data_IF_153831650745
#
_entry.id   IF_153831650745
#
_cell.length_a   1.000
_cell.length_b   1.000
_cell.length_c   1.000
_cell.angle_alpha   90.00
_cell.angle_beta   90.00
_cell.angle_gamma   90.00
#
_symmetry.space_group_name_H-M   'P 1'
#
loop_
_entity.id
_entity.type
_entity.pdbx_description
1 polymer ?
#
# COMPACT_ATOMS: atom_id res chain seq x y z
N UNK A 1 9.34 -61.41 26.79
CA UNK A 1 10.39 -60.01 27.09
C UNK A 1 9.46 -58.95 26.26
N UNK A 2 8.60 -59.45 24.85
CA UNK A 2 8.34 -58.49 24.13
C UNK A 2 7.03 -57.83 24.77
N UNK A 3 6.21 -58.32 25.54
CA UNK A 3 4.90 -57.61 25.79
C UNK A 3 4.94 -56.38 26.63
N UNK A 4 5.95 -56.54 27.35
CA UNK A 4 6.08 -54.98 28.33
C UNK A 4 6.78 -53.44 27.01
N UNK A 5 7.40 -54.33 26.02
CA UNK A 5 7.96 -52.94 25.51
C UNK A 5 6.57 -52.31 24.52
N UNK A 6 6.03 -53.59 24.31
CA UNK A 6 4.50 -52.65 23.69
C UNK A 6 4.04 -51.73 24.51
N UNK A 7 3.47 -51.56 25.64
CA UNK A 7 3.10 -50.96 26.41
C UNK A 7 3.53 -49.73 26.86
N UNK A 8 4.80 -49.72 26.90
CA UNK A 8 5.72 -48.51 26.87
C UNK A 8 5.63 -47.71 25.30
N UNK A 9 5.58 -48.60 24.40
CA UNK A 9 5.41 -47.81 23.26
C UNK A 9 3.94 -46.92 23.17
N UNK A 10 2.97 -47.47 23.21
CA UNK A 10 1.65 -47.49 23.34
C UNK A 10 1.26 -46.16 24.16
N UNK A 11 2.33 -46.11 25.81
CA UNK A 11 1.69 -44.99 26.49
C UNK A 11 2.71 -43.90 26.20
N UNK A 12 4.24 -44.05 25.66
CA UNK A 12 4.49 -42.70 24.60
C UNK A 12 3.93 -42.27 23.99
N UNK A 13 3.32 -43.04 22.88
CA UNK A 13 2.48 -42.27 21.75
C UNK A 13 1.72 -41.30 22.41
N UNK A 14 0.95 -42.16 22.86
CA UNK A 14 -0.48 -41.43 23.75
C UNK A 14 -0.39 -40.31 24.65
N UNK A 15 0.58 -40.39 25.16
CA UNK A 15 1.32 -38.91 26.17
C UNK A 15 1.58 -38.13 24.90
N UNK A 16 2.00 -38.61 23.67
CA UNK A 16 2.83 -37.45 22.75
C UNK A 16 1.17 -37.12 22.13
N UNK A 17 0.44 -37.86 21.96
CA UNK A 17 -0.61 -37.76 21.50
C UNK A 17 -1.73 -36.22 22.04
N UNK A 18 -1.77 -36.60 23.38
CA UNK A 18 -2.07 -35.79 24.68
C UNK A 18 -1.17 -34.19 24.66
N UNK A 19 -0.21 -34.18 24.18
CA UNK A 19 0.94 -32.76 24.07
C UNK A 19 0.11 -32.28 22.93
N UNK A 20 0.46 -32.83 21.73
CA UNK A 20 -0.37 -32.41 20.25
C UNK A 20 -0.95 -31.63 20.49
N UNK A 21 -2.26 -32.72 20.65
CA UNK A 21 -3.98 -32.13 20.99
C UNK A 21 -4.15 -30.95 21.86
N UNK A 22 -3.21 -30.95 23.09
CA UNK A 22 -2.86 -29.72 24.25
C UNK A 22 -2.69 -28.33 23.53
N UNK A 23 -1.33 -28.48 22.83
CA UNK A 23 -0.72 -27.28 22.18
C UNK A 23 -1.74 -27.06 20.50
N UNK A 24 -2.17 -27.77 20.15
CA UNK A 24 -3.37 -27.52 19.53
C UNK A 24 -4.82 -26.49 19.99
N UNK A 25 -5.29 -27.12 20.81
CA UNK A 25 -5.77 -26.02 21.44
C UNK A 25 -5.22 -25.34 22.02
N UNK A 26 -4.09 -24.86 22.34
CA UNK A 26 -3.45 -23.54 23.09
C UNK A 26 -3.40 -23.00 21.94
N UNK A 27 -3.42 -23.00 21.00
CA UNK A 27 -3.15 -22.45 19.34
C UNK A 27 -4.51 -22.10 18.96
N UNK A 28 -5.12 -22.92 19.32
CA UNK A 28 -6.10 -22.88 18.14
C UNK A 28 -7.41 -21.70 18.61
N UNK A 29 -7.49 -21.17 19.80
CA UNK A 29 -8.20 -20.70 20.15
C UNK A 29 -7.40 -19.02 20.29
N UNK A 30 -6.20 -18.92 20.45
CA UNK A 30 -5.99 -17.39 20.22
C UNK A 30 -6.09 -17.10 18.77
N UNK A 31 -6.10 -18.10 18.10
CA UNK A 31 -6.35 -17.72 16.49
C UNK A 31 -7.50 -17.68 16.17
N UNK A 32 -8.92 -18.24 16.37
CA UNK A 32 -9.51 -17.83 16.67
C UNK A 32 -10.26 -16.52 17.07
N UNK A 33 -9.73 -16.38 17.83
CA UNK A 33 -9.85 -14.87 18.66
C UNK A 33 -9.30 -13.86 17.87
N UNK A 34 -8.18 -14.18 17.50
CA UNK A 34 -7.28 -13.12 16.54
C UNK A 34 -8.30 -13.06 14.70
N UNK A 35 -8.97 -13.61 14.55
CA UNK A 35 -9.51 -13.87 13.50
C UNK A 35 -10.59 -12.88 13.85
N UNK A 36 -11.42 -13.45 14.99
CA UNK A 36 -12.60 -12.71 14.91
C UNK A 36 -12.21 -10.96 15.57
N UNK A 37 -11.28 -10.43 16.49
CA UNK A 37 -10.45 -9.67 15.93
C UNK A 37 -10.47 -8.45 14.58
N UNK A 38 -9.89 -9.28 13.97
CA UNK A 38 -9.52 -8.76 12.64
C UNK A 38 -10.34 -8.61 12.22
N UNK A 39 -11.60 -9.63 11.65
CA UNK A 39 -12.79 -9.49 11.48
C UNK A 39 -13.90 -8.43 11.87
N UNK A 40 -13.47 -8.51 13.34
CA UNK A 40 -14.80 -7.02 13.22
C UNK A 40 -13.88 -5.44 12.95
N UNK A 41 -12.53 -5.20 12.92
CA UNK A 41 -12.17 -4.19 12.55
C UNK A 41 -12.13 -4.14 11.23
N UNK A 42 -12.42 -4.95 9.99
CA UNK A 42 -12.71 -4.84 8.86
C UNK A 42 -14.28 -4.42 8.62
N UNK A 43 -15.17 -5.16 9.24
CA UNK A 43 -16.40 -4.64 9.17
C UNK A 43 -16.40 -3.33 9.34
N UNK A 44 -16.49 -2.28 10.35
CA UNK A 44 -16.47 -1.20 10.11
C UNK A 44 -16.29 -0.70 8.74
N UNK A 45 -15.19 -1.04 8.02
CA UNK A 45 -14.95 -0.36 6.83
C UNK A 45 -15.11 -0.62 5.81
N UNK A 46 -15.44 -2.04 5.78
CA UNK A 46 -16.57 -2.59 4.82
C UNK A 46 -17.93 -2.12 4.49
N UNK A 47 -18.64 -1.93 5.33
CA UNK A 47 -19.78 -1.24 5.67
C UNK A 47 -19.77 0.25 4.78
N UNK A 48 -19.01 0.96 4.99
CA UNK A 48 -18.74 1.88 3.94
C UNK A 48 -18.43 1.84 2.59
N UNK A 49 -18.05 0.74 2.04
CA UNK A 49 -17.42 0.59 1.15
C UNK A 49 -19.11 -0.32 0.56
N UNK A 50 -19.89 -1.12 1.42
CA UNK A 50 -21.14 -1.79 0.67
C UNK A 50 -21.86 -0.31 0.17
N UNK A 51 -21.54 0.68 1.34
CA UNK A 51 -22.49 2.28 0.24
C UNK A 51 -21.97 2.97 -0.50
N UNK A 52 -20.34 2.77 -0.73
CA UNK A 52 -20.30 3.11 -2.08
C UNK A 52 -20.64 2.10 -3.09
N UNK A 53 -20.46 0.94 -3.49
CA UNK A 53 -21.03 0.23 -4.16
C UNK A 53 -22.48 0.08 -4.38
N UNK A 54 -23.26 0.56 -3.56
CA UNK A 54 -24.66 0.92 -3.61
C UNK A 54 -24.82 1.94 -4.71
N UNK A 55 -24.29 3.51 -4.22
CA UNK A 55 -24.20 4.49 -5.14
C UNK A 55 -23.07 4.28 -6.35
N UNK A 56 -22.50 3.04 -6.84
CA UNK A 56 -21.97 2.84 -7.72
C UNK A 56 -23.07 2.19 -8.71
N UNK A 57 -24.05 1.45 -8.11
CA UNK A 57 -24.99 0.65 -8.62
C UNK A 57 -25.92 1.72 -9.08
N UNK A 58 -26.16 3.19 -8.07
CA UNK A 58 -27.22 3.76 -8.39
C UNK A 58 -27.17 4.73 -10.12
N UNK A 59 -25.70 4.80 -9.51
CA UNK A 59 -24.50 5.61 -10.88
C UNK A 59 -24.85 4.78 -12.56
N UNK A 60 -24.35 3.53 -12.48
CA UNK A 60 -24.84 2.52 -13.24
C UNK A 60 -26.11 2.79 -14.04
N UNK A 61 -27.09 2.87 -13.39
CA UNK A 61 -28.68 2.83 -13.49
C UNK A 61 -29.33 4.20 -14.15
N UNK A 62 -28.87 4.65 -13.32
CA UNK A 62 -29.35 6.36 -14.20
C UNK A 62 -28.32 7.34 -14.45
N UNK A 63 -26.97 7.34 -14.63
CA UNK A 63 -25.82 7.99 -14.87
C UNK A 63 -26.25 9.31 -15.01
N UNK A 64 -26.68 9.82 -14.22
CA UNK A 64 -27.23 11.36 -14.33
C UNK A 64 -26.01 12.05 -13.08
N UNK A 65 -25.64 13.65 -13.27
CA UNK A 65 -24.73 14.30 -13.06
C UNK A 65 -24.47 13.94 -11.23
N UNK A 66 -26.12 14.23 -10.72
CA UNK A 66 -26.18 13.60 -9.25
C UNK A 66 -25.89 12.43 -9.37
N UNK A 67 -26.11 11.38 -9.55
CA UNK A 67 -25.63 10.09 -9.55
C UNK A 67 -24.18 9.75 -9.19
N UNK A 68 -23.63 10.43 -10.57
CA UNK A 68 -21.97 10.14 -10.27
C UNK A 68 -21.86 11.27 -8.91
N UNK A 69 -22.01 12.20 -8.54
CA UNK A 69 -22.03 13.15 -7.49
C UNK A 69 -22.03 12.00 -6.44
N UNK A 70 -23.07 11.54 -5.76
CA UNK A 70 -23.37 10.68 -5.09
C UNK A 70 -22.13 9.40 -4.91
N UNK A 71 -21.82 9.19 -6.04
CA UNK A 71 -20.62 8.40 -5.70
C UNK A 71 -19.88 8.61 -5.37
N UNK A 72 -18.77 9.89 -5.85
CA UNK A 72 -18.23 10.76 -5.48
C UNK A 72 -17.72 10.76 -3.98
N UNK A 73 -19.19 11.68 -3.37
CA UNK A 73 -19.35 11.57 -1.93
C UNK A 73 -19.07 9.94 -1.40
N UNK A 74 -19.98 9.21 -1.55
CA UNK A 74 -19.61 7.79 -0.74
C UNK A 74 -18.16 7.22 -1.17
N UNK A 75 -17.21 7.78 -1.99
CA UNK A 75 -15.84 6.99 -2.12
C UNK A 75 -15.08 7.89 -1.33
N UNK A 76 -15.62 9.19 -0.87
CA UNK A 76 -14.70 9.93 0.04
C UNK A 76 -15.01 9.57 1.22
N UNK A 77 -15.96 9.54 1.50
CA UNK A 77 -16.90 8.88 3.24
C UNK A 77 -16.24 7.55 3.33
N UNK A 78 -16.21 6.66 2.67
CA UNK A 78 -14.96 5.43 2.80
C UNK A 78 -13.86 5.45 2.42
N UNK A 79 -13.07 6.15 2.27
CA UNK A 79 -12.12 6.85 2.27
C UNK A 79 -11.34 7.41 3.65
N UNK A 80 -12.15 7.96 3.89
CA UNK A 80 -12.33 8.87 5.39
C UNK A 80 -12.36 7.89 6.54
N UNK A 81 -13.33 6.90 6.20
CA UNK A 81 -14.01 5.79 7.34
C UNK A 81 -12.89 4.96 7.42
N UNK A 82 -12.39 4.51 6.49
CA UNK A 82 -11.05 3.82 6.29
C UNK A 82 -9.62 4.44 6.66
N UNK A 83 -9.71 5.65 6.65
CA UNK A 83 -8.45 6.82 7.37
C UNK A 83 -9.12 6.96 9.11
N UNK A 84 -9.94 7.25 9.48
CA UNK A 84 -10.17 7.14 10.99
C UNK A 84 -9.65 5.76 11.60
N UNK A 85 -10.14 4.62 11.18
CA UNK A 85 -9.77 3.36 11.09
C UNK A 85 -8.28 2.92 11.80
N UNK A 86 -7.40 3.54 11.02
CA UNK A 86 -6.43 3.12 10.15
C UNK A 86 -5.35 4.09 10.79
N UNK A 87 -5.39 5.85 10.76
CA UNK A 87 -4.65 6.66 10.97
C UNK A 87 -3.53 6.58 12.06
N UNK A 88 -3.53 5.77 13.38
CA UNK A 88 -2.54 5.57 14.30
C UNK A 88 -1.93 3.99 13.93
N UNK A 89 -2.02 2.96 12.74
CA UNK A 89 -1.22 1.93 12.19
C UNK A 89 0.19 2.60 11.79
N UNK A 90 0.74 1.82 12.17
CA UNK A 90 2.33 2.39 11.60
C UNK A 90 2.46 1.88 10.09
N UNK A 91 3.36 3.33 9.21
CA UNK A 91 3.02 3.49 7.71
C UNK A 91 1.93 3.52 6.76
N UNK A 92 0.89 4.25 7.91
CA UNK A 92 -0.59 4.46 7.36
C UNK A 92 -0.51 4.80 5.61
N UNK A 93 0.60 5.61 5.18
CA UNK A 93 0.67 5.77 3.86
C UNK A 93 0.36 4.64 3.00
N UNK A 94 0.64 3.41 3.04
CA UNK A 94 1.20 2.02 2.31
C UNK A 94 -0.63 1.66 2.49
N UNK A 95 -2.05 1.90 3.48
CA UNK A 95 -2.98 1.83 3.56
C UNK A 95 -3.63 2.92 2.64
N UNK A 96 -3.37 3.97 2.68
CA UNK A 96 -4.05 5.09 1.49
C UNK A 96 -3.54 4.90 0.77
N UNK A 97 -2.56 4.35 -0.18
CA UNK A 97 -1.77 3.67 -1.42
C UNK A 97 -2.73 2.50 -1.97
N UNK A 98 -2.92 1.43 -1.12
CA UNK A 98 -3.58 0.45 -1.93
C UNK A 98 -5.29 0.70 -2.29
N UNK A 99 -5.53 1.39 -0.83
CA UNK A 99 -7.20 2.23 -0.66
C UNK A 99 -7.21 2.61 -2.05
N UNK A 100 -6.08 3.53 -2.66
CA UNK A 100 -6.53 4.18 -4.07
C UNK A 100 -6.03 3.48 -5.47
N UNK A 101 -5.27 2.12 -5.15
CA UNK A 101 -5.39 0.89 -6.01
C UNK A 101 -6.50 0.44 -6.38
N UNK A 102 -7.58 0.31 -5.39
CA UNK A 102 -8.44 -0.66 -5.57
C UNK A 102 -9.43 -0.21 -5.42
N UNK A 103 -9.57 0.65 -4.95
CA UNK A 103 -11.32 1.49 -4.96
C UNK A 103 -11.53 3.10 -6.10
N UNK A 104 -9.53 3.43 -6.53
CA UNK A 104 -9.63 4.27 -7.85
C UNK A 104 -10.45 5.65 -7.29
N UNK A 105 -10.05 5.87 -6.17
CA UNK A 105 -10.77 7.62 -5.75
C UNK A 105 -10.27 8.61 -6.87
N UNK A 106 -8.86 8.45 -6.83
CA UNK A 106 -8.26 10.13 -7.62
C UNK A 106 -8.21 8.88 -9.27
N UNK A 107 -7.76 8.13 -9.32
CA UNK A 107 -7.71 7.36 -11.09
C UNK A 107 -6.70 8.44 -11.18
N UNK A 108 -5.58 8.82 -10.90
CA UNK A 108 -4.17 9.64 -11.57
C UNK A 108 -3.77 8.60 -12.81
N UNK A 109 -3.30 9.71 -13.83
CA UNK A 109 -3.00 9.16 -14.72
C UNK A 109 -1.52 9.54 -15.13
N UNK A 110 -0.96 10.48 -13.48
CA UNK A 110 0.48 10.17 -13.79
C UNK A 110 1.25 9.79 -11.97
N UNK A 111 1.85 8.74 -12.88
CA UNK A 111 1.96 7.77 -10.42
C UNK A 111 3.76 8.43 -10.84
N UNK A 112 3.60 8.86 -9.28
CA UNK A 112 5.38 8.19 -8.87
C UNK A 112 5.36 6.90 -8.02
N UNK A 113 6.80 6.02 -9.12
CA UNK A 113 6.81 5.03 -7.98
C UNK A 113 8.38 5.08 -7.38
N UNK A 114 8.52 4.16 -6.45
CA UNK A 114 10.18 4.95 -5.76
C UNK A 114 10.28 3.92 -4.28
N UNK A 115 12.06 4.65 -3.92
CA UNK A 115 11.85 4.72 -2.24
C UNK A 115 11.45 5.51 -1.65
N UNK A 116 11.81 5.18 -0.21
CA UNK A 116 11.15 6.09 1.09
C UNK A 116 11.78 7.65 0.39
N UNK A 117 12.88 7.71 -0.39
CA UNK A 117 13.41 8.98 -0.94
C UNK A 117 12.25 9.84 -1.54
N UNK A 118 11.30 8.91 -2.28
CA UNK A 118 9.92 9.30 -3.21
C UNK A 118 8.79 9.80 -2.64
N UNK A 119 8.58 8.58 -1.77
CA UNK A 119 7.37 8.59 -0.41
C UNK A 119 7.84 9.99 0.29
N UNK A 120 8.52 10.30 0.82
CA UNK A 120 9.15 11.65 1.59
C UNK A 120 9.31 12.92 1.17
N UNK A 121 9.46 12.50 -0.80
CA UNK A 121 10.18 14.14 -1.01
C UNK A 121 9.07 14.59 -2.49
N UNK A 122 8.12 13.69 -2.51
CA UNK A 122 7.53 14.01 -3.63
C UNK A 122 6.16 14.12 -3.45
N UNK A 123 5.69 15.38 -3.13
CA UNK A 123 4.19 15.70 -2.49
C UNK A 123 3.48 16.22 -3.89
N UNK A 124 2.24 15.32 -3.91
CA UNK A 124 1.17 15.68 -5.54
C UNK A 124 0.72 16.84 -5.00
N UNK A 125 0.29 17.67 -3.64
CA UNK A 125 -0.46 18.58 -3.39
C UNK A 125 0.59 19.36 -4.11
N UNK A 126 1.74 20.03 -3.98
CA UNK A 126 2.38 21.07 -4.54
C UNK A 126 3.03 20.98 -6.01
N UNK A 127 2.63 19.85 -6.38
CA UNK A 127 2.48 19.58 -7.71
C UNK A 127 1.44 19.96 -8.81
N UNK A 128 0.09 19.15 -8.09
CA UNK A 128 -1.42 19.90 -8.27
C UNK A 128 -1.28 21.46 -8.62
N UNK A 129 -1.02 21.98 -7.01
CA UNK A 129 -0.81 23.62 -7.37
C UNK A 129 -0.21 24.55 -8.08
N UNK A 130 1.22 23.76 -8.60
CA UNK A 130 2.37 24.47 -9.39
C UNK A 130 0.98 23.96 -10.51
N UNK A 131 0.84 22.78 -11.09
CA UNK A 131 0.31 22.47 -12.27
C UNK A 131 -1.05 23.30 -12.65
N UNK A 132 -1.93 23.80 -11.24
CA UNK A 132 -3.61 24.23 -12.00
C UNK A 132 -3.30 24.99 -13.24
N UNK A 133 -4.30 24.67 -14.04
CA UNK A 133 -4.90 25.45 -15.16
C UNK A 133 -3.59 24.99 -16.20
N UNK A 134 -2.87 24.13 -15.91
CA UNK A 134 -2.32 24.02 -17.70
C UNK A 134 -2.57 23.04 -18.62
N UNK A 135 -3.02 21.90 -17.63
CA UNK A 135 -3.31 20.50 -18.58
C UNK A 135 -4.21 19.33 -17.89
N UNK A 136 -4.65 18.58 -18.37
CA UNK A 136 -5.32 17.61 -17.44
C UNK A 136 -4.78 16.17 -17.06
N UNK A 137 -3.70 16.47 -16.55
CA UNK A 137 -2.78 15.38 -15.78
C UNK A 137 -3.41 15.93 -14.61
N UNK A 138 -3.49 14.45 -13.66
CA UNK A 138 -3.61 13.93 -12.31
C UNK A 138 -2.51 13.26 -11.46
N UNK A 139 -2.64 13.59 -10.28
CA UNK A 139 -0.72 13.13 -9.97
C UNK A 139 -0.91 11.75 -8.49
N UNK A 140 -0.62 10.96 -8.49
CA UNK A 140 -0.34 9.94 -7.23
C UNK A 140 0.77 8.93 -6.74
N UNK A 141 1.31 9.51 -5.83
CA UNK A 141 2.60 8.86 -5.23
C UNK A 141 2.20 7.37 -4.61
N UNK A 142 2.61 6.34 -5.58
CA UNK A 142 3.02 4.59 -5.17
C UNK A 142 4.18 4.51 -4.74
N UNK A 143 5.20 5.64 -4.12
CA UNK A 143 6.16 5.64 -3.66
C UNK A 143 6.47 4.34 -2.32
N UNK A 144 7.11 3.21 -2.05
CA UNK A 144 6.89 3.04 -0.80
C UNK A 144 8.70 2.83 -0.37
N UNK A 145 8.02 2.83 1.55
CA UNK A 145 9.60 3.06 2.01
C UNK A 145 10.63 1.21 1.81
N UNK A 146 11.42 1.40 1.34
CA UNK A 146 12.71 0.00 1.46
C UNK A 146 11.91 -0.69 0.18
N UNK A 147 11.34 -0.28 -0.69
CA UNK A 147 11.04 -1.12 -1.77
C UNK A 147 11.96 -1.12 -3.26
N UNK A 148 12.61 -1.99 -3.17
CA UNK A 148 13.57 -2.49 -4.54
C UNK A 148 12.24 -2.70 -5.54
N UNK A 149 13.29 -2.83 -7.12
CA UNK A 149 12.49 -3.28 -8.26
C UNK A 149 11.98 -4.68 -8.10
N UNK A 150 12.55 -5.28 -7.33
CA UNK A 150 12.03 -6.95 -7.31
C UNK A 150 10.53 -7.20 -6.55
N UNK A 151 10.42 -6.08 -5.75
CA UNK A 151 9.03 -5.62 -5.00
C UNK A 151 8.15 -5.55 -6.37
N UNK A 152 8.58 -4.15 -6.83
CA UNK A 152 7.80 -3.21 -7.85
C UNK A 152 7.34 -4.28 -8.78
N UNK A 153 8.49 -6.13 -9.17
CA UNK A 153 7.53 -6.65 -9.92
C UNK A 153 6.17 -7.38 -9.49
N UNK A 154 6.54 -7.56 -8.55
CA UNK A 154 5.22 -8.00 -7.26
C UNK A 154 4.24 -7.11 -7.78
N UNK A 155 4.54 -5.74 -6.93
CA UNK A 155 3.65 -4.57 -6.93
C UNK A 155 2.83 -4.28 -8.17
N UNK A 156 3.45 -4.67 -9.38
CA UNK A 156 2.78 -4.38 -10.38
C UNK A 156 1.73 -5.29 -11.14
N UNK A 157 1.98 -6.33 -10.54
CA UNK A 157 0.86 -7.65 -10.38
C UNK A 157 -0.19 -7.02 -9.79
N UNK A 158 -0.21 -7.00 -8.66
CA UNK A 158 -1.11 -6.33 -7.80
C UNK A 158 -1.84 -5.22 -8.26
N UNK A 159 -1.08 -4.21 -8.76
CA UNK A 159 -1.69 -2.90 -9.62
C UNK A 159 -2.57 -3.50 -10.83
N UNK A 160 -2.49 -4.47 -11.68
CA UNK A 160 -3.09 -4.92 -12.70
C UNK A 160 -4.45 -5.45 -12.59
N UNK A 161 -3.91 -6.36 -11.32
CA UNK A 161 -5.30 -7.28 -10.65
C UNK A 161 -6.22 -6.11 -9.97
N UNK A 162 -5.81 -4.94 -9.21
CA UNK A 162 -6.67 -4.16 -8.96
C UNK A 162 -7.62 -3.46 -9.62
N UNK A 163 -7.37 -3.56 -10.94
CA UNK A 163 -8.00 -3.37 -12.38
C UNK A 163 -7.85 -1.66 -12.72
N UNK A 164 -6.77 -1.06 -11.58
CA UNK A 164 -6.48 0.57 -11.83
C UNK A 164 -6.27 1.02 -13.05
N UNK A 165 -6.90 1.95 -13.73
CA UNK A 165 -6.67 2.60 -15.32
C UNK A 165 -5.43 2.88 -15.64
N UNK A 166 -4.95 2.20 -16.58
CA UNK A 166 -3.10 2.20 -17.24
C UNK A 166 -3.29 3.68 -16.94
N UNK A 167 -2.34 4.21 -16.31
CA UNK A 167 -1.28 5.39 -16.21
C UNK A 167 -1.18 5.79 -17.67
N UNK A 168 -0.99 7.32 -18.17
CA UNK A 168 0.23 7.92 -19.11
C UNK A 168 0.84 7.98 -18.86
N UNK A 169 1.60 8.11 -17.32
CA UNK A 169 2.70 8.30 -17.25
C UNK A 169 3.26 7.75 -16.35
N UNK A 170 4.44 7.38 -16.14
CA UNK A 170 5.30 6.28 -14.85
C UNK A 170 6.64 7.28 -14.53
N UNK A 171 6.53 7.98 -13.40
CA UNK A 171 7.54 8.93 -12.93
C UNK A 171 8.90 7.79 -11.83
N UNK A 172 9.66 6.85 -12.50
CA UNK A 172 10.47 5.99 -11.87
C UNK A 172 11.01 7.19 -11.13
N UNK A 173 11.02 6.90 -9.66
CA UNK A 173 12.55 7.82 -8.68
C UNK A 173 13.06 6.66 -8.39
N UNK A 174 14.19 6.38 -9.51
CA UNK A 174 15.44 5.51 -9.10
C UNK A 174 16.04 6.63 -8.00
N UNK A 175 17.30 5.14 -7.67
CA UNK A 175 18.47 5.20 -6.24
C UNK A 175 19.41 4.60 -6.78
N UNK A 176 20.75 5.49 -6.75
CA UNK A 176 21.70 4.47 -6.91
C UNK A 176 22.03 3.10 -5.68
N UNK A 177 21.34 3.00 -4.80
CA UNK A 177 21.18 1.81 -4.34
C UNK A 177 20.20 1.29 -4.17
N UNK A 178 19.19 1.09 -5.59
CA UNK A 178 18.12 0.65 -5.87
C UNK A 178 17.95 -0.90 -6.07
N UNK A 179 19.23 -1.43 -5.85
CA UNK A 179 19.42 -3.03 -5.84
C UNK A 179 20.18 -3.44 -4.70
N UNK A 180 19.76 -2.55 -3.17
CA UNK A 180 20.69 -3.36 -2.12
C UNK A 180 19.17 -3.51 -1.55
N UNK A 181 19.40 -5.26 -1.31
CA UNK A 181 18.68 -5.89 -0.34
C UNK A 181 18.72 -5.47 1.27
N UNK A 182 19.96 -5.22 1.59
CA UNK A 182 19.81 -4.69 3.10
C UNK A 182 19.40 -3.48 3.35
N UNK A 183 19.23 -2.44 2.22
CA UNK A 183 18.72 -0.92 2.54
C UNK A 183 17.38 -1.36 2.26
N UNK A 184 16.81 -1.84 0.67
CA UNK A 184 15.68 -1.66 0.47
C UNK A 184 15.18 -3.59 0.78
N UNK A 185 14.27 -3.43 1.95
CA UNK A 185 13.91 -4.91 2.55
C UNK A 185 12.74 -5.02 2.14
N UNK A 186 11.82 -4.48 1.49
CA UNK A 186 10.49 -4.27 1.26
C UNK A 186 10.24 -5.67 0.29
N UNK A 187 9.22 -7.09 1.25
CA UNK A 187 8.91 -8.22 -0.09
C UNK A 187 7.25 -7.94 0.20
N UNK A 188 6.97 -8.33 -0.81
CA UNK A 188 5.54 -9.09 -1.16
C UNK A 188 4.82 -9.00 0.18
N UNK A 189 5.17 -10.11 0.97
CA UNK A 189 4.16 -10.52 2.15
C UNK A 189 4.18 -9.52 3.27
N UNK A 190 5.37 -8.52 3.54
CA UNK A 190 4.77 -6.85 4.21
C UNK A 190 3.38 -6.55 3.95
N UNK A 191 2.71 -6.82 2.28
CA UNK A 191 1.99 -5.95 2.12
C UNK A 191 0.91 -6.95 2.03
N UNK A 192 0.96 -8.19 1.45
CA UNK A 192 -0.18 -9.04 0.96
C UNK A 192 -0.74 -9.97 1.92
N UNK A 193 0.15 -10.16 3.23
CA UNK A 193 -0.28 -11.20 4.32
C UNK A 193 -1.41 -10.28 5.21
N UNK A 194 -2.66 -11.77 5.65
CA UNK A 194 -3.57 -11.05 6.35
C UNK A 194 -3.24 -9.66 7.39
N UNK A 195 -4.29 -8.67 7.00
CA UNK A 195 -4.49 -7.41 8.19
C UNK A 195 -3.27 -6.71 7.54
N UNK A 196 -2.55 -6.99 6.39
CA UNK A 196 -1.67 -5.82 5.54
C UNK A 196 -2.27 -4.91 4.49
N UNK A 197 -2.46 -3.90 4.31
CA UNK A 197 -2.82 -2.79 3.33
C UNK A 197 -3.52 -3.21 2.52
N UNK A 198 -2.93 -4.49 1.37
CA UNK A 198 -3.50 -5.31 -0.10
C UNK A 198 -4.87 -5.69 0.41
N UNK A 199 -4.03 -6.61 1.05
CA UNK A 199 -5.54 -7.77 1.89
C UNK A 199 -6.59 -7.05 2.62
N UNK A 200 -6.33 -6.10 3.42
CA UNK A 200 -7.80 -5.25 3.73
C UNK A 200 -8.54 -4.46 1.81
N UNK A 201 -7.73 -3.80 1.82
CA UNK A 201 -7.94 -2.95 0.61
C UNK A 201 -9.09 -4.16 -0.99
N UNK A 202 -8.31 -5.32 -0.84
CA UNK A 202 -9.09 -6.55 -1.71
C UNK A 202 -10.35 -7.01 -1.17
N UNK A 203 -10.64 -7.12 0.34
CA UNK A 203 -12.06 -6.95 1.24
C UNK A 203 -12.56 -6.03 0.81
N UNK A 204 -12.20 -4.83 0.98
CA UNK A 204 -13.32 -4.11 1.11
C UNK A 204 -13.55 -3.31 -1.13
N UNK A 205 -12.94 -4.03 -1.97
CA UNK A 205 -13.32 -4.33 -3.07
C UNK A 205 -14.39 -5.41 -3.49
N UNK A 206 -13.91 -6.02 -2.61
CA UNK A 206 -14.71 -7.34 -2.97
C UNK A 206 -16.35 -7.18 -1.96
N UNK A 207 -15.86 -6.08 -1.04
CA UNK A 207 -17.43 -5.77 -0.57
C UNK A 207 -18.47 -5.01 -1.35
N UNK A 208 -17.32 -4.18 -1.97
CA UNK A 208 -18.16 -3.12 -3.04
C UNK A 208 -18.73 -3.72 -4.11
N UNK A 209 -18.23 -4.87 -4.80
CA UNK A 209 -18.66 -5.48 -5.66
C UNK A 209 -19.39 -6.17 -5.39
N UNK A 210 -19.90 -6.50 -4.24
CA UNK A 210 -21.02 -7.79 -3.81
C UNK A 210 -22.28 -6.60 -3.68
N UNK A 211 -21.76 -5.27 -3.15
CA UNK A 211 -23.01 -4.46 -2.86
C UNK A 211 -23.70 -3.97 -3.88
N UNK A 212 -23.20 -4.00 -5.39
CA UNK A 212 -22.70 -3.32 -6.77
C UNK A 212 -23.87 -4.56 -7.44
N UNK A 213 -23.64 -5.65 -7.27
CA UNK A 213 -24.26 -7.17 -7.67
C UNK A 213 -25.62 -7.36 -6.68
N UNK A 214 -26.14 -7.09 -5.42
CA UNK A 214 -27.19 -7.19 -5.28
C UNK A 214 -28.49 -6.32 -5.27
N UNK A 215 -27.55 -4.97 -5.52
CA UNK A 215 -28.22 -3.84 -5.81
C UNK A 215 -28.46 -3.89 -7.07
N UNK A 216 -27.98 -4.37 -8.10
CA UNK A 216 -28.38 -4.83 -9.63
C UNK A 216 -29.41 -5.78 -10.00
N UNK A 217 -29.38 -6.76 -9.03
CA UNK A 217 -30.49 -7.55 -8.93
C UNK A 217 -31.58 -6.99 -8.94
N UNK A 218 -32.72 -6.90 -9.45
CA UNK A 218 -34.31 -6.46 -9.39
C UNK A 218 -34.44 -7.86 -8.93
N UNK A 219 -35.71 -7.17 -7.63
CA UNK A 219 -36.14 -8.14 -6.78
C UNK A 219 -37.61 -8.91 -8.21
N UNK A 220 -37.39 -9.37 -9.09
CA UNK A 220 -38.11 -10.43 -9.24
C UNK A 220 -38.44 -11.70 -8.60
N UNK A 221 -39.49 -11.50 -8.35
CA UNK A 221 -40.04 -12.48 -7.50
C UNK A 221 -39.62 -13.44 -6.26
N UNK A 222 -39.39 -13.16 -5.20
CA UNK A 222 -39.44 -14.09 -3.99
C UNK A 222 -40.59 -14.85 -3.64
N UNK A 223 -40.21 -15.85 -4.55
CA UNK A 223 -40.26 -17.77 -3.92
C UNK A 223 -39.93 -18.28 -2.52
N UNK A 224 -41.05 -19.13 -2.03
CA UNK A 224 -40.45 -19.12 -0.45
C UNK A 224 -39.35 -19.47 -0.20
N UNK A 225 -38.69 -19.31 1.06
CA UNK A 225 -37.06 -19.41 1.32
C UNK A 225 -36.75 -21.37 1.24
N UNK A 226 -36.07 -21.76 0.86
CA UNK A 226 -35.11 -22.91 0.58
C UNK A 226 -33.98 -22.68 1.87
N UNK A 227 -33.63 -23.84 2.75
CA UNK A 227 -32.92 -23.84 4.19
C UNK A 227 -31.77 -23.60 3.77
N UNK A 228 -31.01 -23.51 4.68
CA UNK A 228 -29.54 -23.29 4.46
C UNK A 228 -28.21 -24.04 4.75
N UNK A 229 -28.38 -24.35 3.48
CA UNK A 229 -26.85 -25.24 3.35
C UNK A 229 -25.76 -24.82 3.43
N UNK A 230 -25.08 -25.00 4.36
CA UNK A 230 -23.67 -24.48 4.70
C UNK A 230 -22.54 -25.32 3.78
N UNK A 231 -21.86 -24.64 2.91
CA UNK A 231 -21.11 -25.54 1.86
C UNK A 231 -19.75 -24.13 2.43
N UNK A 232 -19.22 -24.77 3.01
CA UNK A 232 -17.59 -23.97 3.38
C UNK A 232 -16.99 -24.13 2.02
N UNK A 233 -17.06 -22.77 0.87
CA UNK A 233 -15.94 -23.28 -0.30
C UNK A 233 -14.53 -22.96 0.21
N UNK A 234 -13.50 -24.02 0.65
CA UNK A 234 -12.35 -23.71 -0.19
C UNK A 234 -11.66 -23.56 -1.49
N UNK A 235 -11.56 -22.31 -2.05
CA UNK A 235 -11.29 -22.39 -3.74
C UNK A 235 -9.42 -23.29 -3.19
N UNK A 236 -9.36 -23.91 -3.95
CA UNK A 236 -8.19 -24.74 -4.75
C UNK A 236 -7.92 -24.27 -5.77
N UNK A 237 -6.83 -23.64 -5.97
CA UNK A 237 -6.24 -22.79 -7.02
C UNK A 237 -5.27 -24.07 -7.72
N UNK A 238 -5.74 -24.72 -8.55
CA UNK A 238 -4.94 -25.82 -9.11
C UNK A 238 -4.32 -24.65 -10.31
N UNK A 239 -2.88 -24.61 -9.73
CA UNK A 239 -1.86 -24.75 -10.76
C UNK A 239 -0.78 -25.73 -11.18
N UNK A 240 -0.49 -25.54 -12.66
CA UNK A 240 -0.57 -27.14 -13.36
C UNK A 240 1.05 -26.95 -13.74
N UNK A 241 1.55 -27.79 -13.35
CA UNK A 241 3.20 -27.64 -14.08
C UNK A 241 4.51 -27.39 -13.09
N UNK A 242 4.56 -28.28 -12.04
CA UNK A 242 5.86 -28.03 -11.26
C UNK A 242 6.64 -29.57 -11.22
N UNK A 243 7.66 -30.25 -10.78
CA UNK A 243 8.16 -31.45 -10.80
C UNK A 243 7.58 -31.63 -8.97
N UNK A 244 7.37 -32.84 -8.84
CA UNK A 244 7.07 -33.52 -7.74
C UNK A 244 8.46 -33.44 -6.61
N UNK A 245 8.51 -32.24 -6.16
CA UNK A 245 9.21 -31.93 -4.79
C UNK A 245 9.05 -33.14 -3.68
N UNK A 246 9.59 -33.78 -2.83
CA UNK A 246 9.31 -34.34 -1.61
C UNK A 246 8.80 -33.53 -0.61
N UNK A 247 7.44 -34.20 -0.17
CA UNK A 247 7.04 -33.14 1.50
C UNK A 247 8.38 -33.36 2.26
N UNK A 248 9.01 -32.13 2.48
CA UNK A 248 9.48 -32.91 4.32
C UNK A 248 8.75 -31.67 5.20
N UNK A 249 8.96 -32.81 6.37
CA UNK A 249 7.81 -32.42 7.48
C UNK A 249 8.10 -30.75 7.70
N UNK A 250 9.21 -30.56 7.67
CA UNK A 250 9.59 -28.97 7.92
C UNK A 250 8.72 -28.11 6.78
N UNK A 251 9.06 -28.30 5.65
CA UNK A 251 8.28 -27.32 4.60
C UNK A 251 5.95 -27.54 4.95
N UNK A 252 5.87 -28.78 5.25
CA UNK A 252 4.46 -28.54 6.10
C UNK A 252 4.42 -27.53 6.80
N UNK A 253 4.87 -27.54 8.27
CA UNK A 253 5.24 -27.00 9.17
C UNK A 253 5.49 -25.27 8.98
N UNK A 254 6.26 -25.37 8.02
CA UNK A 254 6.38 -23.81 7.58
C UNK A 254 5.08 -23.40 6.74
N UNK A 255 4.95 -24.17 6.17
CA UNK A 255 3.44 -23.85 5.37
C UNK A 255 2.24 -23.77 6.78
N UNK A 256 1.98 -24.23 7.24
CA UNK A 256 1.18 -24.31 8.40
C UNK A 256 1.57 -23.04 9.56
N UNK A 257 2.39 -22.90 9.78
CA UNK A 257 2.89 -21.91 10.68
C UNK A 257 2.72 -19.91 9.89
N UNK A 258 2.43 -20.65 8.73
CA UNK A 258 2.58 -19.21 7.80
C UNK A 258 1.11 -19.12 7.37
N UNK A 259 0.52 -20.09 7.61
CA UNK A 259 -0.94 -19.95 7.44
C UNK A 259 -1.76 -19.41 9.08
N UNK A 260 -1.32 -19.45 9.82
CA UNK A 260 -1.91 -18.71 11.04
C UNK A 260 -1.59 -18.01 11.58
N UNK A 261 -2.54 -17.05 11.49
CA UNK A 261 -3.25 -15.44 11.96
C UNK A 261 -2.32 -14.78 13.39
N UNK A 262 -2.36 -15.54 14.33
CA UNK A 262 -1.67 -15.29 15.17
C UNK A 262 -0.20 -14.84 15.36
N UNK A 263 0.33 -15.66 14.23
CA UNK A 263 1.83 -15.65 14.23
C UNK A 263 1.96 -14.48 13.51
N UNK A 264 1.58 -14.26 12.61
CA UNK A 264 1.48 -12.78 11.68
C UNK A 264 1.37 -11.87 12.56
N UNK A 265 0.21 -11.81 12.75
CA UNK A 265 -0.32 -10.73 13.64
C UNK A 265 -0.12 -10.79 15.22
N UNK A 266 1.37 -11.21 15.64
CA UNK A 266 1.68 -11.27 16.97
C UNK A 266 1.69 -9.78 17.57
N UNK A 267 2.50 -8.72 17.42
CA UNK A 267 2.13 -7.47 17.20
C UNK A 267 1.30 -7.01 17.58
N UNK A 268 -0.22 -7.27 16.70
CA UNK A 268 -1.62 -7.12 17.31
C UNK A 268 -2.14 -8.08 18.45
N UNK A 269 -1.56 -8.59 18.96
CA UNK A 269 -2.01 -9.11 20.18
C UNK A 269 -2.35 -8.73 21.44
N UNK A 270 -1.41 -7.32 21.97
CA UNK A 270 -1.89 -6.38 22.58
C UNK A 270 -3.05 -5.30 22.07
N UNK A 271 -3.21 -5.18 20.86
CA UNK A 271 -4.49 -4.45 21.16
C UNK A 271 -5.74 -5.16 20.69
N UNK A 272 -5.61 -6.90 20.22
CA UNK A 272 -7.00 -8.05 20.82
C UNK A 272 -7.04 -7.73 22.59
N UNK A 273 -5.87 -8.21 22.85
CA UNK A 273 -6.39 -8.45 24.19
C UNK A 273 -7.21 -7.20 25.11
N UNK A 274 -6.56 -6.12 24.60
CA UNK A 274 -7.04 -5.14 24.96
C UNK A 274 -8.57 -4.47 24.49
N UNK A 275 -9.04 -4.71 23.21
CA UNK A 275 -10.43 -4.89 22.93
C UNK A 275 -11.23 -5.59 23.71
N UNK A 276 -10.99 -6.64 24.60
CA UNK A 276 -11.44 -7.13 25.92
C UNK A 276 -12.13 -6.55 26.85
N UNK A 277 -10.95 -5.60 27.21
CA UNK A 277 -11.53 -4.54 28.39
C UNK A 277 -12.41 -3.30 27.80
N UNK A 278 -11.90 -3.07 26.37
CA UNK A 278 -12.83 -1.49 26.25
C UNK A 278 -14.37 -1.75 26.24
N UNK A 279 -15.01 -1.39 26.98
CA UNK A 279 -16.06 -1.18 27.24
C UNK A 279 -16.33 0.30 25.97
N UNK A 280 -17.01 0.25 24.98
CA UNK A 280 -17.52 1.19 24.31
C UNK A 280 -17.86 2.42 24.90
N UNK A 281 -17.34 2.93 24.79
CA UNK A 281 -17.60 4.83 24.79
C UNK A 281 -17.57 5.24 23.00
N UNK A 282 -19.10 5.74 23.19
CA UNK A 282 -19.68 6.16 21.87
C UNK A 282 -18.56 7.40 21.35
N UNK A 283 -18.50 6.19 19.81
CA UNK A 283 -17.66 7.05 18.69
C UNK A 283 -19.08 8.01 18.10
N UNK A 284 -18.67 9.60 18.65
CA UNK A 284 -19.25 10.62 17.91
C UNK A 284 -19.55 9.90 16.20
N UNK A 285 -20.36 9.65 15.34
CA UNK A 285 -20.77 9.73 14.39
C UNK A 285 -20.85 11.42 13.86
N UNK A 286 -19.99 11.72 12.76
CA UNK A 286 -19.99 13.32 11.99
C UNK A 286 -21.68 13.42 11.77
N UNK A 287 -21.86 14.39 12.27
CA UNK A 287 -23.41 14.34 11.78
C UNK A 287 -23.28 15.23 10.36
N UNK A 288 -24.00 14.26 9.39
CA UNK A 288 -23.92 14.82 8.12
C UNK A 288 -25.05 15.37 8.33
N UNK A 289 -25.37 16.90 8.07
CA UNK A 289 -26.60 17.87 7.83
C UNK A 289 -26.90 17.83 6.39
N UNK A 290 -28.04 17.00 5.75
CA UNK A 290 -28.65 16.80 4.26
C UNK A 290 -29.46 18.13 4.48
N UNK A 291 -29.52 19.39 4.11
CA UNK A 291 -30.04 20.51 3.94
C UNK A 291 -31.05 19.68 2.78
N UNK A 292 -32.46 19.62 2.59
CA UNK A 292 -33.13 19.72 1.50
C UNK A 292 -33.59 20.90 1.11
N UNK A 293 -33.37 21.46 0.27
CA UNK A 293 -33.95 23.00 -0.88
C UNK A 293 -34.00 22.79 -2.09
N UNK A 294 -34.78 22.36 -2.35
CA UNK A 294 -35.11 22.61 -4.34
C UNK A 294 -34.48 23.29 -4.76
N UNK A 295 -33.53 23.28 -5.87
CA UNK A 295 -33.09 23.77 -7.25
C UNK A 295 -31.90 23.11 -7.48
N UNK A 296 -31.55 22.04 -8.61
CA UNK A 296 -31.04 21.60 -9.23
C UNK A 296 -29.17 21.83 -9.15
N UNK A 297 -28.50 21.81 -7.75
CA UNK A 297 -27.56 22.19 -7.18
C UNK A 297 -26.88 21.01 -6.87
N UNK A 298 -25.65 20.49 -7.29
CA UNK A 298 -25.03 19.47 -7.26
C UNK A 298 -24.81 19.28 -5.25
N UNK A 299 -24.70 18.26 -4.67
CA UNK A 299 -24.17 18.21 -3.29
C UNK A 299 -22.85 18.35 -3.11
N UNK A 300 -22.30 19.52 -2.18
CA UNK A 300 -20.63 19.39 -2.25
C UNK A 300 -19.97 18.29 -2.73
N UNK A 301 -18.61 18.33 -2.51
CA UNK A 301 -17.90 17.29 -1.63
C UNK A 301 -17.43 17.56 -0.31
N UNK A 302 -17.60 16.40 0.38
CA UNK A 302 -16.88 16.75 2.00
C UNK A 302 -15.37 17.07 1.96
N UNK A 303 -15.22 17.82 2.68
CA UNK A 303 -13.65 18.22 2.75
C UNK A 303 -13.60 17.64 4.57
N UNK A 304 -12.70 16.54 4.56
CA UNK A 304 -12.11 16.28 5.89
C UNK A 304 -10.71 16.75 6.10
N UNK A 305 -11.09 17.14 7.47
CA UNK A 305 -9.63 18.14 7.86
C UNK A 305 -9.38 17.48 9.25
N UNK A 306 -8.30 16.73 9.19
CA UNK A 306 -7.94 15.61 10.51
C UNK A 306 -6.86 16.44 11.45
N UNK A 307 -6.88 16.53 12.43
CA UNK A 307 -6.43 17.10 14.03
C UNK A 307 -4.73 17.25 14.30
N UNK A 308 -4.46 18.45 13.99
CA UNK A 308 -2.66 18.44 13.54
C UNK A 308 -1.77 17.80 14.54
N UNK A 309 -1.15 17.13 14.09
CA UNK A 309 0.02 16.20 15.13
C UNK A 309 -0.51 15.01 15.35
N UNK A 310 -1.31 13.88 14.59
CA UNK A 310 -1.34 12.92 14.32
C UNK A 310 0.11 12.26 13.92
N UNK A 311 0.26 11.23 14.87
CA UNK A 311 1.69 10.33 14.80
C UNK A 311 1.15 9.08 13.95
N UNK A 312 1.59 8.09 13.39
CA UNK A 312 1.51 6.74 13.59
C UNK A 312 2.28 5.60 14.52
N UNK A 313 2.49 4.91 14.80
CA UNK A 313 3.39 4.18 15.41
C UNK A 313 4.78 3.84 15.41
N UNK A 314 5.34 4.61 14.28
CA UNK A 314 6.58 4.98 13.58
C UNK A 314 7.26 6.28 13.59
N UNK A 315 5.73 7.27 14.52
CA UNK A 315 6.13 8.83 14.19
C UNK A 315 5.92 9.62 13.12
N UNK A 316 5.48 8.94 12.04
CA UNK A 316 5.20 9.67 10.66
C UNK A 316 3.78 10.33 11.14
N UNK A 317 3.60 11.45 10.48
CA UNK A 317 3.05 12.79 10.51
C UNK A 317 1.58 12.01 9.70
N UNK A 318 0.50 11.08 10.38
CA UNK A 318 -0.70 10.64 9.25
C UNK A 318 -1.63 11.88 8.85
N UNK A 319 -1.57 12.89 9.18
CA UNK A 319 -2.37 14.26 8.68
C UNK A 319 -1.76 14.97 7.82
N UNK A 320 -0.61 14.36 7.79
CA UNK A 320 0.11 14.66 6.36
C UNK A 320 -0.12 14.33 5.02
N UNK A 321 -0.59 13.33 5.46
CA UNK A 321 -1.03 12.23 4.48
C UNK A 321 -1.93 13.11 2.90
N UNK A 322 -1.62 13.19 1.79
CA UNK A 322 -1.86 13.74 0.76
C UNK A 322 -1.64 12.63 -0.64
N UNK A 323 -2.50 11.92 -1.00
CA UNK A 323 -2.90 11.31 -2.21
C UNK A 323 -1.35 10.09 -2.35
N UNK A 324 -0.42 9.62 -1.11
CA UNK A 324 0.43 8.97 -1.12
C UNK A 324 1.37 9.51 -0.50
N UNK A 325 1.66 10.63 -0.67
CA UNK A 325 2.94 11.40 0.39
C UNK A 325 2.44 11.58 1.88
N UNK A 326 3.43 11.39 2.39
CA UNK A 326 3.64 11.85 4.13
C UNK A 326 4.76 12.14 3.95
N UNK A 327 4.80 13.41 5.41
CA UNK A 327 5.73 13.70 5.53
C UNK A 327 6.89 12.71 6.26
N UNK A 328 8.37 13.21 6.84
CA UNK A 328 9.25 12.82 7.73
C UNK A 328 10.09 13.90 8.10
N UNK A 329 9.61 14.10 9.84
CA UNK A 329 10.38 15.81 10.34
C UNK A 329 11.05 15.02 11.61
N UNK A 330 11.97 15.04 11.27
CA UNK A 330 13.42 14.88 12.00
C UNK A 330 14.26 15.92 12.24
N UNK A 331 15.00 16.41 13.44
CA UNK A 331 15.86 17.73 13.64
C UNK A 331 16.95 16.83 12.80
N UNK A 332 17.74 17.67 12.02
CA UNK A 332 19.49 17.27 11.17
C UNK A 332 19.98 18.55 11.28
N UNK A 333 21.21 18.10 11.84
CA UNK A 333 22.42 19.32 11.26
C UNK A 333 23.58 19.09 10.74
N UNK A 334 22.72 18.07 9.31
CA UNK A 334 23.58 17.67 8.36
C UNK A 334 24.75 17.32 8.51
N UNK A 335 24.83 16.18 9.53
CA UNK A 335 26.21 15.27 10.04
C UNK A 335 26.26 14.07 8.90
N UNK A 336 27.76 13.99 8.49
CA UNK A 336 27.59 12.43 7.17
C UNK A 336 27.58 11.37 7.81
N UNK A 337 27.41 10.53 6.79
CA UNK A 337 26.90 9.04 7.31
C UNK A 337 27.78 8.58 6.28
N UNK A 338 28.29 7.18 6.32
CA UNK A 338 29.16 6.37 5.65
C UNK A 338 27.79 5.43 5.66
N UNK A 339 27.76 5.63 4.16
CA UNK A 339 26.83 4.57 3.31
C UNK A 339 27.55 3.06 2.39
N UNK A 340 27.19 2.43 3.22
CA UNK A 340 27.96 0.71 2.41
C UNK A 340 26.62 0.61 1.32
N UNK A 341 26.77 0.21 0.40
CA UNK A 341 25.78 -0.28 -0.84
C UNK A 341 26.67 -1.40 -1.18
N UNK A 342 25.78 -2.40 -0.91
CA UNK A 342 25.45 -3.99 -1.91
C UNK A 342 24.73 -4.14 -3.22
N UNK A 343 24.99 -4.16 -4.18
CA UNK A 343 24.34 -5.20 -5.39
C UNK A 343 24.08 -5.84 -5.44
N UNK A 344 22.60 -6.02 -5.35
CA UNK A 344 22.32 -7.42 -5.43
C UNK A 344 21.69 -7.54 -7.07
N UNK A 345 22.48 -8.37 -8.05
CA UNK A 345 22.51 -8.18 -9.81
C UNK A 345 20.65 -8.62 -9.97
N UNK A 346 19.84 -9.88 -9.01
CA UNK A 346 18.75 -9.94 -9.85
C UNK A 346 17.51 -8.69 -9.33
N UNK A 347 18.04 -7.44 -8.33
CA UNK A 347 17.33 -6.04 -8.53
C UNK A 347 17.03 -5.48 -9.86
N UNK A 348 18.31 -5.37 -10.67
CA UNK A 348 18.31 -5.04 -11.67
C UNK A 348 17.78 -5.10 -12.74
N UNK A 349 17.71 -6.82 -12.71
CA UNK A 349 17.05 -7.81 -13.39
C UNK A 349 15.36 -7.47 -13.42
N UNK A 350 15.08 -7.18 -12.50
CA UNK A 350 13.67 -7.03 -11.78
C UNK A 350 13.37 -5.74 -12.80
N UNK A 351 14.69 -4.59 -12.49
CA UNK A 351 14.40 -3.44 -13.12
C UNK A 351 14.16 -3.31 -13.99
N UNK A 352 15.01 -3.74 -14.77
CA UNK A 352 15.04 -3.47 -16.73
C UNK A 352 13.37 -4.34 -17.09
N UNK A 353 13.25 -5.26 -16.39
CA UNK A 353 12.07 -6.25 -16.85
C UNK A 353 10.92 -5.34 -16.44
N UNK A 354 10.89 -4.33 -15.18
CA UNK A 354 9.92 -3.48 -15.32
C UNK A 354 9.38 -2.23 -15.94
N UNK A 355 10.63 -1.99 -16.13
CA UNK A 355 10.87 -0.87 -17.78
C UNK A 355 10.28 -1.21 -18.80
N UNK A 356 11.37 -1.95 -19.35
CA UNK A 356 10.23 -3.17 -20.23
C UNK A 356 8.56 -3.21 -20.26
N UNK A 357 8.24 -3.58 -19.44
CA UNK A 357 6.95 -3.98 -19.60
C UNK A 357 5.55 -2.61 -19.59
N UNK A 358 6.59 -1.64 -18.95
CA UNK A 358 5.55 -0.31 -18.76
C UNK A 358 6.56 0.21 -20.37
N UNK A 359 6.63 0.05 -20.87
CA UNK A 359 7.35 0.96 -22.34
C UNK A 359 6.43 -0.07 -23.62
N UNK A 360 6.47 -1.15 -23.17
CA UNK A 360 5.86 -2.47 -23.73
C UNK A 360 4.20 -2.27 -23.66
N UNK A 361 3.86 -1.99 -22.72
CA UNK A 361 2.23 -1.53 -22.46
C UNK A 361 2.19 0.07 -23.06
N UNK A 362 2.98 0.52 -23.73
CA UNK A 362 3.41 2.45 -24.06
C UNK A 362 2.74 3.04 -23.11
N UNK A 363 3.29 2.78 -21.86
CA UNK A 363 3.65 3.78 -20.72
C UNK A 363 4.38 4.77 -20.97
N UNK A 364 4.32 6.12 -20.67
CA UNK A 364 5.46 7.10 -20.87
C UNK A 364 6.55 6.73 -19.47
N UNK A 365 7.72 6.41 -19.18
CA UNK A 365 8.50 6.21 -18.52
C UNK A 365 9.15 7.34 -18.06
N UNK A 366 9.52 8.02 -16.98
CA UNK A 366 10.76 9.27 -16.66
C UNK A 366 11.54 8.65 -15.89
N UNK A 367 12.66 9.22 -15.72
CA UNK A 367 13.44 8.42 -14.59
C UNK A 367 13.59 10.13 -13.65
N UNK A 368 13.74 9.94 -12.61
CA UNK A 368 13.94 11.18 -11.43
C UNK A 368 14.76 10.82 -10.35
N UNK A 369 15.92 11.54 -9.80
CA UNK A 369 16.63 10.76 -8.45
C UNK A 369 16.22 12.01 -7.43
N UNK A 370 15.43 12.13 -6.51
CA UNK A 370 14.89 12.67 -5.80
C UNK A 370 16.34 13.24 -5.35
N UNK A 371 15.96 14.64 -4.42
CA UNK A 371 17.37 15.09 -4.01
C UNK A 371 17.71 14.44 -2.63
N UNK A 372 19.38 14.41 -2.51
CA UNK A 372 19.89 13.78 -1.20
C UNK A 372 20.63 14.87 -0.84
N UNK A 373 20.73 15.00 0.44
CA UNK A 373 21.88 15.82 1.21
C UNK A 373 23.37 15.48 0.73
N UNK A 374 23.70 16.24 -0.56
CA UNK A 374 24.98 15.26 -0.98
C UNK A 374 26.35 15.70 -0.13
N UNK A 375 25.91 17.03 0.58
CA UNK A 375 27.38 16.89 1.72
C UNK A 375 27.25 15.99 2.49
N UNK A 376 26.27 15.59 3.14
CA UNK A 376 26.21 14.10 4.08
C UNK A 376 26.20 12.98 3.47
N UNK A 377 26.06 12.58 2.27
CA UNK A 377 26.19 11.26 1.79
C UNK A 377 28.20 11.23 1.44
N UNK A 378 28.19 10.10 2.33
CA UNK A 378 29.55 9.65 1.98
C UNK A 378 29.80 7.86 1.64
N UNK A 379 29.79 7.75 0.07
CA UNK A 379 29.97 6.25 -0.31
C UNK A 379 31.51 5.94 -0.55
N UNK A 380 31.81 4.73 0.21
CA UNK A 380 33.15 4.49 -0.49
C UNK A 380 33.39 3.74 -1.56
N UNK A 381 34.73 3.74 -1.76
CA UNK A 381 34.73 3.55 -3.36
C UNK A 381 34.21 4.21 -4.99
N UNK A 382 33.27 5.09 -4.26
CA UNK A 382 32.52 6.08 -5.85
C UNK A 382 31.48 4.99 -6.85
N UNK A 383 30.82 4.44 -5.91
CA UNK A 383 29.97 3.61 -6.31
C UNK A 383 28.33 3.89 -6.17
N UNK A 384 28.36 4.57 -5.66
CA UNK A 384 27.41 5.95 -6.37
C UNK A 384 27.12 6.16 -7.53
N UNK A 385 28.81 6.63 -8.14
CA UNK A 385 28.53 7.38 -9.32
C UNK A 385 28.72 6.06 -9.96
N UNK A 386 29.06 4.93 -9.88
CA UNK A 386 29.43 4.00 -10.76
C UNK A 386 27.78 3.65 -11.39
N UNK A 387 27.18 3.38 -9.77
CA UNK A 387 25.48 2.98 -9.91
C UNK A 387 24.57 4.22 -10.98
N UNK A 388 24.98 5.22 -10.88
CA UNK A 388 24.70 6.82 -12.02
C UNK A 388 24.68 6.20 -12.65
N UNK A 389 26.15 6.06 -13.20
CA UNK A 389 26.47 6.15 -14.29
C UNK A 389 25.65 4.68 -14.97
N UNK A 390 25.48 4.17 -14.66
CA UNK A 390 24.74 2.89 -15.13
C UNK A 390 23.22 2.86 -15.70
N UNK A 391 22.38 4.14 -14.33
CA UNK A 391 21.41 4.25 -14.92
C UNK A 391 21.17 5.48 -15.86
N UNK A 392 21.89 6.37 -16.24
CA UNK A 392 22.23 7.05 -17.38
C UNK A 392 21.87 6.42 -18.50
N UNK A 393 23.12 5.69 -18.57
CA UNK A 393 23.45 4.32 -19.79
C UNK A 393 22.06 3.88 -20.18
N UNK A 394 21.60 3.19 -18.82
CA UNK A 394 20.32 2.52 -19.32
C UNK A 394 18.89 3.48 -19.68
N UNK A 395 19.15 4.86 -19.35
CA UNK A 395 17.86 6.07 -19.58
C UNK A 395 18.47 5.99 -21.10
N UNK A 396 19.41 6.61 -21.60
CA UNK A 396 19.87 7.06 -23.02
C UNK A 396 19.64 6.09 -23.98
N UNK A 397 19.74 4.54 -23.41
CA UNK A 397 19.73 2.92 -24.54
C UNK A 397 17.98 3.11 -24.85
N UNK A 398 17.17 3.32 -23.43
CA UNK A 398 15.75 3.64 -24.02
C UNK A 398 15.21 4.56 -23.93
N UNK A 399 15.79 5.67 -23.98
CA UNK A 399 14.72 6.91 -24.88
C UNK A 399 13.79 7.52 -23.50
N UNK A 400 14.58 7.30 -22.49
CA UNK A 400 13.50 7.20 -21.30
C UNK A 400 14.37 8.87 -20.43
N UNK A 401 13.64 10.41 -20.15
CA UNK A 401 14.08 11.65 -20.20
C UNK A 401 14.41 10.85 -18.37
N UNK A 402 15.94 11.58 -17.96
CA UNK A 402 16.37 11.12 -17.10
C UNK A 402 16.77 12.71 -16.42
N UNK A 403 16.44 12.60 -15.07
CA UNK A 403 16.14 14.31 -14.13
C UNK A 403 17.11 13.75 -12.87
N UNK A 404 18.30 13.81 -12.69
CA UNK A 404 18.93 13.91 -12.03
C UNK A 404 19.55 14.93 -10.84
N UNK A 405 18.56 14.99 -9.75
CA UNK A 405 18.76 16.06 -8.76
C UNK A 405 19.97 16.19 -7.93
N UNK A 406 20.51 14.92 -8.26
CA UNK A 406 21.75 14.90 -7.04
C UNK A 406 23.42 15.05 -8.22
N UNK A 407 23.39 15.22 -9.37
CA UNK A 407 24.35 15.23 -10.38
C UNK A 407 25.17 16.56 -10.01
N UNK A 408 24.40 17.82 -9.65
CA UNK A 408 25.52 18.63 -9.48
C UNK A 408 25.21 19.69 -8.17
N UNK A 409 26.04 20.41 -7.17
CA UNK A 409 25.23 20.81 -5.75
C UNK A 409 24.56 21.95 -6.11
N UNK A 410 23.35 22.13 -5.62
CA UNK A 410 22.24 23.33 -5.29
C UNK A 410 21.71 23.41 -4.40
N UNK A 411 21.02 24.61 -3.93
CA UNK A 411 20.04 24.58 -2.78
C UNK A 411 19.37 23.53 -2.18
N UNK A 412 18.70 22.70 -2.98
CA UNK A 412 17.86 21.38 -3.10
C UNK A 412 18.52 20.83 -2.51
N UNK A 413 19.74 19.95 -2.93
CA UNK A 413 20.64 18.98 -2.00
C UNK A 413 21.93 19.62 -1.33
N UNK A 414 22.26 20.76 -0.86
CA UNK A 414 22.68 21.41 -0.13
C UNK A 414 22.38 21.99 0.92
N UNK A 415 21.30 22.65 1.36
CA UNK A 415 20.49 23.13 2.43
C UNK A 415 20.28 22.22 3.53
N UNK A 416 21.10 21.16 4.86
CA UNK A 416 20.42 20.68 5.52
C UNK A 416 19.26 21.31 6.02
N UNK A 417 18.50 22.40 6.09
CA UNK A 417 16.79 22.35 6.68
C UNK A 417 16.19 21.58 5.70
N UNK A 418 16.28 21.59 4.52
CA UNK A 418 15.59 20.68 3.76
C UNK A 418 14.91 19.24 3.98
N UNK A 419 16.19 18.70 5.10
CA UNK A 419 16.25 17.29 5.54
C UNK A 419 16.41 17.14 6.72
N UNK A 420 15.57 15.67 6.94
CA UNK A 420 15.50 15.33 8.19
C UNK A 420 16.26 13.97 8.58
N UNK A 421 16.85 13.56 7.20
CA UNK A 421 18.54 12.80 7.38
C UNK A 421 19.44 13.48 6.11
N UNK A 422 20.76 12.85 5.60
CA UNK A 422 20.93 12.83 4.49
C UNK A 422 20.00 12.56 3.13
N UNK A 423 19.11 11.69 3.37
CA UNK A 423 18.67 11.05 1.97
C UNK A 423 17.21 11.36 2.09
N UNK A 424 16.26 11.46 3.37
CA UNK A 424 15.17 12.48 3.11
C UNK A 424 14.67 13.25 3.55
N UNK A 425 13.93 14.08 2.35
CA UNK A 425 13.12 15.73 2.62
C UNK A 425 12.75 15.66 3.64
N UNK A 426 12.53 16.38 4.81
CA UNK A 426 11.35 17.07 5.58
C UNK A 426 10.46 17.60 4.34
N UNK A 427 9.31 18.52 5.41
CA UNK A 427 8.28 18.87 4.54
C UNK A 427 8.37 20.17 3.77
N UNK A 428 9.62 21.09 4.02
CA UNK A 428 10.11 22.54 3.73
C UNK A 428 10.74 22.01 2.17
N UNK A 429 11.85 20.78 2.09
CA UNK A 429 12.45 20.48 1.57
C UNK A 429 11.17 19.66 0.59
N UNK A 430 10.59 18.88 0.55
CA UNK A 430 9.38 18.06 -0.33
C UNK A 430 8.65 19.47 -0.92
N UNK A 431 7.94 20.18 -0.54
CA UNK A 431 7.60 21.53 -0.34
C UNK A 431 8.10 21.84 -2.05
N UNK A 432 9.67 22.64 -1.53
CA UNK A 432 10.43 23.03 -2.51
C UNK A 432 10.83 22.55 -4.11
N UNK A 433 11.26 20.93 -3.62
CA UNK A 433 11.21 20.34 -4.61
C UNK A 433 10.21 19.95 -5.61
N UNK A 434 9.08 19.76 -4.79
CA UNK A 434 7.86 18.97 -5.81
C UNK A 434 7.26 20.25 -6.72
N UNK A 435 7.27 21.67 -6.30
CA UNK A 435 7.18 23.18 -7.41
C UNK A 435 8.66 23.26 -8.30
N UNK A 436 9.40 22.50 -8.15
CA UNK A 436 10.39 22.51 -9.35
C UNK A 436 10.48 21.48 -10.22
N UNK A 437 10.26 20.23 -9.43
CA UNK A 437 10.20 19.10 -10.45
C UNK A 437 8.72 19.20 -11.47
N UNK A 438 7.69 19.63 -10.84
CA UNK A 438 6.70 19.89 -11.64
C UNK A 438 6.97 20.53 -13.41
N UNK A 439 7.63 21.90 -12.55
CA UNK A 439 8.13 22.46 -14.13
C UNK A 439 9.46 21.47 -14.89
N UNK A 440 10.02 20.58 -14.62
CA UNK A 440 11.00 20.36 -15.12
C UNK A 440 10.65 18.87 -15.68
N UNK A 441 9.22 18.65 -15.24
CA UNK A 441 8.25 17.34 -15.53
C UNK A 441 7.18 17.71 -16.70
N UNK A 442 7.09 19.43 -16.85
CA UNK A 442 6.28 19.83 -18.08
C UNK A 442 7.37 19.98 -19.50
N UNK A 443 8.78 19.65 -19.18
CA UNK A 443 9.81 19.92 -20.38
C UNK A 443 9.80 18.71 -20.97
N UNK A 444 9.43 17.61 -20.62
CA UNK A 444 9.37 16.22 -21.01
C UNK A 444 8.57 15.32 -20.98
N UNK A 445 7.28 15.53 -20.46
CA UNK A 445 5.87 15.28 -20.75
C UNK A 445 5.74 14.89 -22.33
N UNK A 446 5.52 13.78 -22.63
CA UNK A 446 4.54 13.47 -24.16
C UNK A 446 3.25 14.22 -24.34
N UNK A 447 2.75 14.86 -25.55
CA UNK A 447 1.80 15.53 -25.09
C UNK A 447 0.83 14.19 -25.64
#
# INVERSE_FOLDING_TARGET
>A
MEKKNHNALLKTISRSLIVIAMAAVLVAIPEMQMRAFLSAELAAVEESSRRAGEAAAAARAEDTPYSRRMLEIAKLEAQEAFYQKYKYRNEFHYYGQFYEMYQQVYKADTIFIGTSHASHGVNPKYIEEAYSGKGDRSFFNFSLNGSNPGYYVEWYKFFKESGYPKPRTIVYCVDWFMTDLGWLWRRKEFDSNYDCPQYIAKQLKKAEEKAIAEALETPEETEAPAEPETTAETASVSDSGEEKAWFTLEGLLTKFMNSMMIIHNRDRIPEMVSSWFDVKGDETAAETTAAETAEEELPPLPVYTHNEGIVDGTGILTDSYYKGYITWEAYYDGWTNTQNYQEYPGEWDSFVWLVEQFQKEGIEVIFIQVPEYVPGRRVPGKRDIEANERLEDFAWEHDIPFINYNAEESELNSNPDYFSDWGHMNEVGSTNFSKILIKDLEKVFKN
#
